data_IF_504011320902
#
_entry.id   IF_504011320902
#
_cell.length_a   1.000
_cell.length_b   1.000
_cell.length_c   1.000
_cell.angle_alpha   90.00
_cell.angle_beta   90.00
_cell.angle_gamma   90.00
#
_symmetry.space_group_name_H-M   'P 1'
#
loop_
_entity.id
_entity.type
_entity.pdbx_description
1 polymer ?
#
# COMPACT_ATOMS: atom_id res chain seq x y z
N UNK A 1 27.72 -3.08 -4.02
CA UNK A 1 27.88 -3.38 -5.06
C UNK A 1 26.79 -2.04 -6.12
N UNK A 2 27.84 -1.52 -6.85
CA UNK A 2 27.01 -0.28 -7.76
C UNK A 2 26.35 -1.34 -8.90
N UNK A 3 25.10 -0.30 -8.33
CA UNK A 3 24.14 -0.80 -9.19
C UNK A 3 23.71 0.73 -10.23
N UNK A 4 23.12 -0.20 -11.33
CA UNK A 4 22.47 0.61 -12.28
C UNK A 4 21.71 1.97 -12.06
N UNK A 5 21.62 3.49 -12.23
CA UNK A 5 21.08 4.57 -11.84
C UNK A 5 19.87 4.66 -11.90
N UNK A 6 19.68 4.22 -13.41
CA UNK A 6 17.60 3.94 -13.11
C UNK A 6 16.77 3.02 -12.29
N UNK A 7 17.78 1.85 -11.97
CA UNK A 7 17.07 1.01 -11.53
C UNK A 7 16.91 1.74 -10.06
N UNK A 8 18.16 2.66 -9.38
CA UNK A 8 17.95 2.75 -7.80
C UNK A 8 16.88 4.18 -8.15
N UNK A 9 17.06 4.79 -9.23
CA UNK A 9 15.59 6.63 -9.35
C UNK A 9 14.08 5.09 -9.42
N UNK A 10 13.59 4.02 -9.76
CA UNK A 10 12.62 3.16 -9.36
C UNK A 10 12.71 2.82 -8.12
N UNK A 11 13.64 2.34 -7.45
CA UNK A 11 13.34 2.07 -6.41
C UNK A 11 12.95 2.91 -5.20
N UNK A 12 13.56 4.40 -5.09
CA UNK A 12 13.35 5.68 -4.74
C UNK A 12 11.83 5.69 -4.98
N UNK A 13 11.44 5.97 -6.26
CA UNK A 13 10.16 6.38 -6.63
C UNK A 13 8.93 4.96 -6.20
N UNK A 14 9.66 3.69 -5.77
CA UNK A 14 8.47 2.88 -5.17
C UNK A 14 8.61 2.93 -4.08
N UNK A 15 9.88 3.37 -3.11
CA UNK A 15 9.97 4.25 -1.94
C UNK A 15 9.22 4.91 -1.13
N UNK A 16 9.07 6.05 -2.16
CA UNK A 16 7.98 7.13 -2.05
C UNK A 16 6.74 6.60 -1.85
N UNK A 17 6.49 5.92 -2.95
CA UNK A 17 4.94 5.16 -3.48
C UNK A 17 5.02 4.64 -1.58
N UNK A 18 5.49 3.58 -1.21
CA UNK A 18 5.36 2.91 -0.09
C UNK A 18 5.12 3.86 1.41
N UNK A 19 6.20 4.40 1.22
CA UNK A 19 5.82 5.13 2.35
C UNK A 19 4.62 6.48 2.63
N UNK A 20 3.90 6.55 0.99
CA UNK A 20 2.83 7.10 1.24
C UNK A 20 1.45 6.46 1.46
N UNK A 21 1.81 5.17 1.09
CA UNK A 21 0.48 3.80 0.84
C UNK A 21 0.76 4.10 2.97
N UNK A 22 2.12 3.58 3.79
CA UNK A 22 2.08 3.66 5.35
C UNK A 22 1.24 4.23 5.70
N UNK A 23 1.28 5.74 5.26
CA UNK A 23 0.59 7.05 6.05
C UNK A 23 -0.89 7.10 5.89
N UNK A 24 -1.15 6.87 4.03
CA UNK A 24 -2.67 6.97 4.42
C UNK A 24 -3.28 5.94 4.89
N UNK A 25 -3.03 4.43 4.99
CA UNK A 25 -3.56 3.17 5.53
C UNK A 25 -3.76 3.69 6.96
N UNK A 26 -2.62 4.07 7.75
CA UNK A 26 -2.35 4.63 9.00
C UNK A 26 -3.77 5.57 9.26
N UNK A 27 -3.68 6.74 8.69
CA UNK A 27 -4.60 7.52 8.94
C UNK A 27 -5.69 7.02 8.57
N UNK A 28 -6.50 6.31 7.51
CA UNK A 28 -7.35 5.46 7.26
C UNK A 28 -7.96 4.81 8.78
N UNK A 29 -6.90 4.00 9.50
CA UNK A 29 -7.09 3.02 10.14
C UNK A 29 -7.61 4.30 11.84
N UNK A 30 -7.08 5.30 11.67
CA UNK A 30 -6.97 5.69 12.96
C UNK A 30 -8.81 6.72 12.81
N UNK A 31 -8.88 7.29 11.32
CA UNK A 31 -10.48 7.26 11.53
C UNK A 31 -11.16 6.60 11.35
N UNK A 32 -11.68 5.14 10.97
CA UNK A 32 -12.09 4.23 10.90
C UNK A 32 -11.79 3.92 12.70
N UNK A 33 -11.31 3.49 13.00
CA UNK A 33 -11.02 3.71 14.42
C UNK A 33 -12.12 4.83 15.74
N UNK A 34 -11.87 5.31 15.17
CA UNK A 34 -12.58 6.70 15.37
C UNK A 34 -14.32 6.79 15.11
N UNK A 35 -14.59 6.27 14.01
CA UNK A 35 -15.93 6.30 13.18
C UNK A 35 -16.44 4.94 14.00
N UNK A 36 -15.89 3.99 14.80
CA UNK A 36 -16.22 2.71 15.65
C UNK A 36 -15.97 1.34 14.38
N UNK A 37 -15.57 1.57 13.54
CA UNK A 37 -15.81 0.27 12.41
C UNK A 37 -14.70 -0.50 12.88
N UNK A 38 -14.36 -0.88 13.92
CA UNK A 38 -13.35 -1.52 14.55
C UNK A 38 -12.30 -2.72 13.76
N UNK A 39 -13.20 -3.25 13.30
CA UNK A 39 -12.77 -4.75 12.24
C UNK A 39 -12.52 -4.12 11.14
N UNK A 40 -12.68 -3.25 10.31
CA UNK A 40 -11.90 -2.10 9.01
C UNK A 40 -10.75 -1.75 9.36
N UNK A 41 -11.19 -0.92 10.20
CA UNK A 41 -9.75 -0.26 11.08
C UNK A 41 -8.29 -1.16 11.44
N UNK A 42 -8.55 -2.77 11.54
CA UNK A 42 -7.71 -3.20 12.09
C UNK A 42 -6.67 -3.91 10.88
N UNK A 43 -7.93 -3.83 9.72
CA UNK A 43 -6.90 -4.44 8.54
C UNK A 43 -6.58 -3.27 7.89
N UNK A 44 -6.51 -2.03 7.94
CA UNK A 44 -6.09 -1.12 7.44
C UNK A 44 -4.45 -0.86 8.44
N UNK A 45 -4.78 -1.04 9.37
CA UNK A 45 -3.82 -1.04 10.82
C UNK A 45 -2.72 -2.18 9.65
N UNK A 46 -2.93 -3.41 9.45
CA UNK A 46 -2.18 -4.77 9.20
C UNK A 46 -1.54 -3.98 7.85
N UNK A 47 -2.50 -3.39 6.97
CA UNK A 47 -2.25 -2.94 5.20
C UNK A 47 -1.35 -2.34 5.63
N UNK A 48 -0.98 -0.86 6.70
CA UNK A 48 0.26 0.11 6.80
C UNK A 48 1.52 -0.82 7.32
N UNK A 49 1.43 -1.77 8.05
CA UNK A 49 2.37 -2.50 8.19
C UNK A 49 3.14 -3.03 7.71
N UNK A 50 2.18 -4.23 6.28
CA UNK A 50 2.94 -4.55 5.47
C UNK A 50 3.65 -3.55 4.20
N UNK A 51 3.43 -2.61 4.47
CA UNK A 51 3.74 -1.49 3.87
C UNK A 51 5.07 -0.75 4.39
N UNK A 52 5.43 -0.83 5.81
CA UNK A 52 6.18 -0.83 6.52
C UNK A 52 7.61 -2.08 6.13
N UNK A 53 7.19 -2.52 5.74
CA UNK A 53 8.16 -4.41 5.23
C UNK A 53 8.24 -4.05 3.68
N UNK A 54 7.80 -3.41 3.10
CA UNK A 54 7.87 -3.49 1.76
C UNK A 54 8.66 -1.99 1.47
N UNK A 55 8.53 -0.68 2.41
CA UNK A 55 9.69 0.37 2.24
C UNK A 55 10.88 -0.15 3.08
N UNK A 56 10.58 -1.07 3.64
CA UNK A 56 12.64 -1.53 4.28
C UNK A 56 13.17 -2.44 3.31
N UNK A 57 12.50 -3.42 2.66
CA UNK A 57 13.03 -4.08 1.73
C UNK A 57 13.32 -3.67 0.33
N UNK A 58 12.71 -2.04 0.07
CA UNK A 58 13.37 -0.97 -0.88
C UNK A 58 14.80 -0.51 -0.44
N UNK A 59 14.50 -0.04 1.25
CA UNK A 59 15.52 0.67 1.60
C UNK A 59 16.83 0.06 1.53
N UNK A 60 16.69 -1.29 2.14
CA UNK A 60 17.80 -2.03 1.84
C UNK A 60 19.01 -2.43 0.55
N UNK A 61 17.74 -2.68 -0.22
CA UNK A 61 18.27 -2.75 -1.53
C UNK A 61 18.61 -1.89 -2.53
N UNK A 62 18.33 -0.28 -2.31
CA UNK A 62 18.88 0.62 -2.70
C UNK A 62 20.32 0.78 -1.89
N UNK A 63 20.66 0.93 -0.65
CA UNK A 63 21.78 1.05 0.20
C UNK A 63 22.41 -0.33 -0.47
N UNK A 64 22.00 -1.56 -0.87
CA UNK A 64 22.99 -2.26 -1.19
C UNK A 64 23.81 -2.13 -2.70
N UNK A 65 22.89 -1.52 -3.55
CA UNK A 65 22.97 -1.03 -4.90
C UNK A 65 23.92 0.32 -4.79
N UNK A 66 24.64 0.90 -3.66
CA UNK A 66 25.31 2.07 -3.44
C UNK A 66 24.27 3.06 -3.65
N UNK A 67 23.20 3.11 -3.53
CA UNK A 67 22.32 4.35 -3.90
C UNK A 67 22.17 4.95 -2.33
N UNK A 68 21.69 5.86 -2.33
CA UNK A 68 21.11 6.51 -1.64
C UNK A 68 19.50 6.90 -1.16
N UNK A 69 18.94 6.00 -0.49
CA UNK A 69 17.40 6.10 -0.12
C UNK A 69 17.04 7.29 0.23
N UNK A 70 15.79 8.05 0.13
CA UNK A 70 14.99 8.95 0.09
C UNK A 70 13.48 8.84 0.60
N UNK A 71 13.81 9.19 1.99
CA UNK A 71 12.14 9.22 2.50
C UNK A 71 12.00 10.61 2.86
N UNK A 72 12.55 11.87 2.34
CA UNK A 72 12.12 12.64 2.84
C UNK A 72 11.13 13.15 2.34
N UNK A 73 10.18 13.12 1.97
CA UNK A 73 9.25 13.38 0.75
C UNK A 73 8.04 11.83 0.29
N UNK A 74 6.91 12.45 0.41
CA UNK A 74 5.49 11.46 -0.13
C UNK A 74 5.31 12.04 -1.51
N UNK A 75 4.27 11.43 -2.00
CA UNK A 75 3.53 11.40 -3.27
C UNK A 75 1.92 12.03 -2.66
N UNK A 76 1.23 12.77 -2.90
CA UNK A 76 0.06 12.74 -2.45
C UNK A 76 -1.04 12.18 -1.72
N UNK A 77 -1.76 12.04 -0.53
CA UNK A 77 -2.27 11.23 0.13
C UNK A 77 -3.65 11.42 -0.33
N UNK A 78 -4.37 10.21 -0.45
CA UNK A 78 -5.89 10.05 -0.65
C UNK A 78 -6.82 9.69 0.61
N UNK A 79 -7.50 10.83 1.10
CA UNK A 79 -8.05 10.76 2.59
C UNK A 79 -9.38 10.95 2.33
N UNK A 80 -10.19 9.54 2.73
CA UNK A 80 -11.70 9.50 2.16
C UNK A 80 -11.94 10.21 3.88
N UNK A 81 -13.33 10.32 3.56
CA UNK A 81 -14.34 10.70 4.67
C UNK A 81 -15.44 9.80 5.23
N UNK A 82 -15.21 8.86 4.46
CA UNK A 82 -16.00 7.89 5.07
C UNK A 82 -15.91 6.39 4.58
N UNK A 83 -16.20 5.78 4.89
CA UNK A 83 -15.89 4.06 4.82
C UNK A 83 -15.86 3.48 3.30
N UNK A 84 -16.55 4.37 1.98
CA UNK A 84 -16.05 4.06 0.48
C UNK A 84 -15.53 4.49 0.19
N UNK A 85 -15.31 5.98 0.69
CA UNK A 85 -14.11 6.62 0.13
C UNK A 85 -12.54 5.88 0.14
N UNK A 86 -12.49 5.89 2.00
CA UNK A 86 -11.79 4.92 2.28
C UNK A 86 -10.78 3.56 1.65
N UNK A 87 -12.19 2.92 1.01
CA UNK A 87 -11.86 1.83 -0.09
C UNK A 87 -11.42 2.23 -1.42
N UNK A 88 -12.06 3.27 -1.50
CA UNK A 88 -11.97 3.88 -3.34
C UNK A 88 -10.27 4.48 -2.94
N UNK A 89 -10.26 5.05 -2.22
CA UNK A 89 -8.58 6.17 -2.03
C UNK A 89 -7.69 5.21 -1.75
N UNK A 90 -7.65 4.17 -0.90
CA UNK A 90 -6.58 2.36 -0.96
C UNK A 90 -6.53 2.11 -2.26
N UNK A 91 -7.49 1.50 -3.08
CA UNK A 91 -7.66 1.03 -4.27
C UNK A 91 -6.87 1.79 -5.27
N UNK A 92 -7.20 3.10 -5.48
CA UNK A 92 -6.63 4.21 -6.24
C UNK A 92 -5.03 4.20 -6.09
N UNK A 93 -4.43 4.31 -4.78
CA UNK A 93 -3.06 3.92 -4.16
C UNK A 93 -2.58 2.81 -5.02
N UNK A 94 -3.45 1.48 -5.04
CA UNK A 94 -2.99 0.20 -5.51
C UNK A 94 -2.67 0.16 -6.99
N UNK A 95 -3.53 0.59 -7.57
CA UNK A 95 -3.48 0.87 -8.84
C UNK A 95 -2.05 1.99 -8.94
N UNK A 96 -1.66 2.76 -8.77
CA UNK A 96 -0.51 2.98 -8.90
C UNK A 96 0.52 2.68 -8.85
N UNK A 97 0.66 2.37 -7.64
CA UNK A 97 1.43 1.71 -7.37
C UNK A 97 2.07 0.10 -7.80
N UNK A 98 1.33 -0.44 -8.38
CA UNK A 98 1.13 -1.94 -9.24
C UNK A 98 1.44 -0.84 -10.89
N UNK A 99 1.63 -0.21 -11.34
CA UNK A 99 2.09 0.06 -12.61
C UNK A 99 3.19 0.82 -12.68
N UNK A 100 3.68 1.74 -11.48
CA UNK A 100 4.82 2.14 -10.85
C UNK A 100 5.91 0.43 -11.26
N UNK A 101 5.79 -0.40 -10.33
CA UNK A 101 6.23 -1.33 -10.10
C UNK A 101 6.24 -2.49 -11.63
N UNK A 102 5.07 -2.84 -12.38
CA UNK A 102 5.93 -3.22 -13.49
C UNK A 102 6.89 -2.55 -14.34
N UNK A 103 6.57 -0.86 -14.52
CA UNK A 103 7.58 -0.61 -15.08
C UNK A 103 9.00 -0.38 -14.98
N UNK A 104 8.92 -0.60 -13.54
CA UNK A 104 10.29 -0.45 -12.77
C UNK A 104 10.48 -2.17 -13.03
N UNK A 105 10.22 -3.12 -12.70
CA UNK A 105 10.49 -4.64 -12.91
C UNK A 105 11.03 -4.90 -14.55
N UNK A 106 10.00 -3.81 -15.79
CA UNK A 106 10.70 -4.34 -17.12
C UNK A 106 11.77 -3.71 -17.28
N UNK A 107 12.32 -2.48 -16.28
CA UNK A 107 13.49 -1.84 -16.87
C UNK A 107 14.80 -2.53 -16.15
N UNK A 108 14.44 -3.17 -14.83
CA UNK A 108 15.50 -4.40 -13.91
C UNK A 108 15.20 -5.26 -14.82
N UNK A 109 14.30 -5.81 -15.44
CA UNK A 109 14.78 -7.56 -16.96
C UNK A 109 15.53 -6.44 -17.89
N UNK A 110 15.47 -5.27 -18.65
CA UNK A 110 16.33 -4.47 -19.63
C UNK A 110 17.96 -4.64 -19.07
N UNK A 111 17.70 -4.23 -18.01
CA UNK A 111 19.53 -3.83 -17.84
C UNK A 111 19.97 -4.77 -16.87
N UNK A 112 19.58 -6.36 -16.81
CA UNK A 112 19.87 -7.44 -16.00
C UNK A 112 20.19 -7.89 -14.80
N UNK A 113 19.43 -6.74 -13.87
CA UNK A 113 19.19 -6.98 -12.74
C UNK A 113 18.26 -7.49 -12.09
N UNK A 114 18.25 -8.80 -12.57
CA UNK A 114 17.38 -9.88 -11.75
C UNK A 114 16.86 -10.30 -10.38
N UNK A 115 17.65 -9.58 -9.52
CA UNK A 115 17.31 -9.72 -7.91
C UNK A 115 16.79 -8.84 -7.78
N UNK A 116 16.68 -7.48 -8.30
CA UNK A 116 15.72 -6.33 -8.47
C UNK A 116 14.61 -6.60 -9.05
N UNK A 117 14.35 -7.07 -9.96
CA UNK A 117 13.18 -7.51 -11.10
C UNK A 117 12.46 -8.38 -9.95
N UNK A 118 12.88 -9.61 -9.11
CA UNK A 118 11.94 -10.25 -8.79
C UNK A 118 11.84 -9.79 -7.29
N UNK A 119 12.43 -8.71 -6.65
CA UNK A 119 12.03 -7.76 -5.89
C UNK A 119 10.50 -7.22 -6.07
N UNK A 120 10.23 -6.38 -7.43
CA UNK A 120 9.57 -5.67 -8.25
C UNK A 120 8.30 -6.89 -8.49
N UNK A 121 9.14 -7.89 -8.85
CA UNK A 121 7.51 -9.13 -9.04
C UNK A 121 6.95 -9.56 -7.69
N UNK A 122 7.48 -9.44 -7.01
CA UNK A 122 7.26 -10.12 -5.08
C UNK A 122 6.18 -9.21 -5.06
N UNK A 123 6.58 -7.63 -5.16
CA UNK A 123 5.57 -6.44 -4.73
C UNK A 123 4.54 -6.38 -5.34
N UNK A 124 4.93 -6.46 -6.59
CA UNK A 124 4.07 -6.37 -7.27
C UNK A 124 2.89 -7.51 -7.25
N UNK A 125 2.80 -8.48 -6.42
CA UNK A 125 1.71 -9.84 -6.29
C UNK A 125 1.33 -9.59 -4.92
N UNK A 126 2.12 -9.18 -4.13
CA UNK A 126 1.53 -8.47 -3.32
C UNK A 126 0.32 -7.18 -3.32
N UNK A 127 0.71 -6.47 -3.73
CA UNK A 127 -0.57 -5.57 -4.75
C UNK A 127 -1.55 -6.24 -5.04
N UNK A 128 -1.42 -6.93 -6.07
CA UNK A 128 -2.83 -7.74 -6.76
C UNK A 128 -3.66 -8.17 -5.67
N UNK A 129 -2.98 -8.46 -4.52
CA UNK A 129 -3.68 -9.19 -3.52
C UNK A 129 -4.13 -8.31 -2.74
N UNK A 130 -3.76 -6.90 -2.64
CA UNK A 130 -4.76 -5.75 -2.17
C UNK A 130 -5.54 -5.08 -2.55
N UNK A 131 -5.75 -5.38 -3.84
CA UNK A 131 -6.63 -5.02 -4.79
C UNK A 131 -7.61 -5.80 -5.07
N UNK A 132 -7.49 -7.15 -4.73
CA UNK A 132 -8.27 -7.74 -5.19
C UNK A 132 -9.10 -7.90 -3.61
N UNK A 133 -8.88 -7.61 -2.73
CA UNK A 133 -9.40 -7.70 -1.14
C UNK A 133 -10.26 -6.24 -1.25
N UNK A 134 -9.62 -5.26 -2.00
CA UNK A 134 -10.66 -3.85 -1.69
C UNK A 134 -11.35 -3.96 -3.20
N UNK A 135 -11.73 -4.62 -4.16
CA UNK A 135 -12.68 -4.70 -4.90
C UNK A 135 -13.50 -5.86 -4.42
N UNK A 136 -13.11 -6.99 -3.80
CA UNK A 136 -13.87 -7.56 -3.00
C UNK A 136 -15.12 -6.95 -1.96
N UNK A 137 -14.20 -6.15 -1.03
CA UNK A 137 -14.83 -5.05 0.43
C UNK A 137 -15.69 -3.84 -0.61
N UNK A 138 -15.30 -3.53 -1.57
CA UNK A 138 -16.41 -2.15 -2.66
C UNK A 138 -17.70 -2.87 -3.36
N UNK A 139 -17.51 -4.57 -3.85
CA UNK A 139 -18.45 -4.96 -4.56
C UNK A 139 -19.38 -5.88 -3.10
N UNK A 140 -18.94 -6.01 -2.16
CA UNK A 140 -19.87 -6.43 -0.82
C UNK A 140 -20.34 -5.15 -0.37
N UNK A 141 -19.63 -3.83 -0.41
CA UNK A 141 -20.61 -2.66 0.07
C UNK A 141 -21.86 -2.38 -0.78
N UNK A 142 -21.32 -2.65 -1.92
CA UNK A 142 -22.72 -2.51 -2.87
C UNK A 142 -23.46 -3.53 -3.16
N UNK A 143 -23.03 -4.55 -2.32
CA UNK A 143 -24.40 -5.29 -2.49
C UNK A 143 -25.16 -5.30 -1.04
N UNK A 144 -24.60 -5.39 0.08
CA UNK A 144 -25.30 -5.31 1.29
C UNK A 144 -25.86 -4.12 1.53
N UNK A 145 -25.28 -2.93 1.26
CA UNK A 145 -25.28 -1.21 1.25
C UNK A 145 -24.76 -1.28 2.33
N UNK A 146 -24.46 0.61 2.34
CA UNK A 146 -23.72 1.14 3.31
C UNK A 146 -23.72 0.56 4.86
N UNK A 147 -24.95 1.01 5.00
CA UNK A 147 -25.51 0.39 6.78
C UNK A 147 -25.20 -1.07 7.18
N UNK A 148 -25.66 -2.15 6.46
CA UNK A 148 -25.16 -3.28 6.72
C UNK A 148 -23.46 -3.66 6.56
N UNK A 149 -23.09 -2.50 5.51
CA UNK A 149 -21.41 -3.23 5.57
C UNK A 149 -20.23 -2.13 7.11
N UNK A 150 -21.11 -1.28 6.95
CA UNK A 150 -20.93 -0.68 8.91
C UNK A 150 -21.01 -1.42 9.72
N UNK A 151 -22.09 -2.13 9.96
CA UNK A 151 -22.40 -2.91 10.75
C UNK A 151 -21.97 -4.28 10.70
N UNK A 152 -21.30 -4.65 9.57
CA UNK A 152 -20.76 -5.38 9.59
C UNK A 152 -18.93 -5.92 9.99
N UNK A 153 -18.73 -4.33 10.24
CA UNK A 153 -17.29 -4.01 10.14
C UNK A 153 -17.42 -3.33 11.38
N UNK A 154 -17.95 -2.97 12.50
CA UNK A 154 -18.91 -2.34 13.37
C UNK A 154 -17.83 -3.10 14.55
N UNK A 155 -17.29 -2.29 15.86
CA UNK A 155 -16.84 -3.20 17.18
C UNK A 155 -18.34 -3.69 18.24
N UNK A 156 -18.61 -3.80 18.62
CA UNK A 156 -20.06 -4.23 19.77
C UNK A 156 -18.89 -3.51 20.62
N UNK A 157 -20.07 -2.64 21.51
CA UNK A 157 -19.50 -1.68 22.55
C UNK A 157 -18.95 -2.42 24.10
N UNK A 158 -19.03 -3.51 23.71
CA UNK A 158 -18.32 -4.44 25.22
C UNK A 158 -17.20 -5.06 24.39
N UNK A 159 -16.51 -4.70 23.09
CA UNK A 159 -15.53 -5.35 22.70
C UNK A 159 -14.65 -3.67 22.41
N UNK A 160 -15.01 -2.62 22.79
CA UNK A 160 -14.42 -1.60 22.24
C UNK A 160 -13.76 -1.03 23.78
N UNK A 161 -12.79 -1.89 24.05
CA UNK A 161 -11.74 -1.42 25.22
C UNK A 161 -10.07 -1.93 24.69
#
# INVERSE_FOLDING_TARGET
MKGDAKVIEYLNAALRSELTAVNQYWLHYRLQEDWGYGKIAAKSRAESIEEMHHADKLVVRIIFLEGHPNLQKLDSLRIGQNLRETLEADLAAEHEARSLYKEAREHCEKVGDYVTKNLFETLMADEEGHIDYLETQLELFDTIGAEKYGLLNATSADQAE
#
